data_IF_449436657325
#
_entry.id   IF_449436657325
#
_cell.length_a   1.000
_cell.length_b   1.000
_cell.length_c   1.000
_cell.angle_alpha   90.00
_cell.angle_beta   90.00
_cell.angle_gamma   90.00
#
_symmetry.space_group_name_H-M   'P 1'
#
loop_
_entity.id
_entity.type
_entity.pdbx_description
1 polymer ?
#
# COMPACT_ATOMS: atom_id res chain seq x y z
N UNK A 1 -0.72 -26.35 -7.08
CA UNK A 1 -1.37 -24.82 -6.19
C UNK A 1 -0.38 -24.67 -5.48
N UNK A 2 0.44 -23.63 -5.03
CA UNK A 2 1.29 -23.32 -4.10
C UNK A 2 0.19 -22.14 -3.10
N UNK A 3 0.61 -23.14 -1.77
CA UNK A 3 0.22 -22.34 -0.61
C UNK A 3 1.42 -21.14 -0.76
N UNK A 4 1.23 -19.96 -1.38
CA UNK A 4 1.72 -18.99 -0.80
C UNK A 4 1.42 -18.32 0.54
N UNK A 5 1.89 -18.78 1.51
CA UNK A 5 1.84 -18.59 2.94
C UNK A 5 2.68 -17.40 3.14
N UNK A 6 2.14 -16.34 3.77
CA UNK A 6 2.58 -14.89 4.35
C UNK A 6 3.41 -15.35 5.50
N UNK A 7 4.83 -15.82 5.94
CA UNK A 7 5.73 -16.66 6.99
C UNK A 7 5.93 -15.64 7.89
N UNK A 8 5.85 -14.23 7.46
CA UNK A 8 6.68 -12.85 8.14
C UNK A 8 5.78 -11.31 7.87
N UNK A 9 5.34 -10.76 8.86
CA UNK A 9 5.55 -9.76 8.92
C UNK A 9 6.14 -8.30 9.14
N UNK A 10 6.73 -7.68 8.53
CA UNK A 10 7.80 -6.75 8.34
C UNK A 10 7.52 -5.49 8.50
N UNK A 11 7.67 -4.16 9.57
CA UNK A 11 7.88 -3.01 9.08
C UNK A 11 8.71 -2.20 8.25
N UNK A 12 8.33 -1.67 7.14
CA UNK A 12 9.28 -1.29 6.31
C UNK A 12 8.71 0.36 5.84
N UNK A 13 9.67 1.37 5.44
CA UNK A 13 9.23 2.44 4.85
C UNK A 13 8.22 2.44 3.90
N UNK A 14 7.03 2.98 3.74
CA UNK A 14 6.30 3.46 3.01
C UNK A 14 6.88 3.95 1.40
N UNK A 15 8.09 4.45 1.34
CA UNK A 15 9.03 4.65 0.35
C UNK A 15 9.15 3.55 -0.56
N UNK A 16 9.73 2.92 0.86
CA UNK A 16 10.57 1.28 -0.28
C UNK A 16 9.37 0.40 -1.01
N UNK A 17 8.16 0.89 -0.81
CA UNK A 17 6.60 0.07 -1.48
C UNK A 17 6.82 0.69 -2.67
N UNK A 18 6.83 -0.36 -3.76
CA UNK A 18 6.37 -0.03 -5.08
C UNK A 18 4.70 -0.35 -5.54
N UNK A 19 4.36 0.88 -5.88
CA UNK A 19 2.82 0.04 -6.54
C UNK A 19 3.00 -0.61 -7.95
N UNK A 20 1.89 -1.73 -7.76
CA UNK A 20 2.11 -2.78 -8.80
C UNK A 20 1.39 -1.71 -10.28
N UNK A 21 2.92 -1.80 -11.45
CA UNK A 21 2.46 -0.85 -12.39
C UNK A 21 1.30 -1.12 -13.54
N UNK A 22 1.20 -2.16 -13.35
CA UNK A 22 -0.27 -3.05 -14.82
C UNK A 22 -1.53 -2.82 -13.64
N UNK A 23 -1.32 -2.74 -12.39
CA UNK A 23 -3.04 -1.92 -11.91
C UNK A 23 -4.17 -1.56 -13.02
N UNK A 24 -4.90 -1.78 -13.70
CA UNK A 24 -5.87 -1.11 -14.41
C UNK A 24 -6.99 -0.19 -13.33
N UNK A 25 -6.80 -0.20 -11.96
CA UNK A 25 -7.80 0.47 -11.41
C UNK A 25 -7.10 1.89 -11.29
N UNK A 26 -8.34 2.91 -11.97
CA UNK A 26 -7.72 4.24 -11.37
C UNK A 26 -8.23 4.45 -10.15
N UNK A 27 -7.92 5.19 -9.45
CA UNK A 27 -8.31 6.27 -8.22
C UNK A 27 -8.21 7.90 -8.16
N UNK A 28 -9.64 8.37 -8.17
CA UNK A 28 -9.60 9.69 -7.96
C UNK A 28 -9.04 10.10 -6.88
N UNK A 29 -8.70 11.43 -7.01
CA UNK A 29 -8.06 12.16 -5.63
C UNK A 29 -9.12 12.69 -4.47
N UNK A 30 -9.82 12.32 -4.61
CA UNK A 30 -10.69 12.02 -3.49
C UNK A 30 -11.01 11.25 -2.44
N UNK A 31 -11.11 9.82 -3.87
CA UNK A 31 -10.27 8.63 -3.01
C UNK A 31 -9.47 8.36 -2.04
N UNK A 32 -8.32 8.81 -2.74
CA UNK A 32 -7.10 8.91 -2.41
C UNK A 32 -6.51 9.92 -1.27
N UNK A 33 -7.30 11.15 -0.66
CA UNK A 33 -7.49 11.60 0.23
C UNK A 33 -8.94 10.68 1.36
N UNK A 34 -9.56 10.24 1.41
CA UNK A 34 -10.38 9.40 2.22
C UNK A 34 -9.26 8.69 2.49
N UNK A 35 -8.68 7.66 1.73
CA UNK A 35 -7.75 6.63 1.90
C UNK A 35 -6.43 7.27 3.46
N UNK A 36 -6.01 8.31 2.38
CA UNK A 36 -5.13 8.95 3.72
C UNK A 36 -5.74 9.66 5.16
N UNK A 37 -6.39 9.76 5.18
CA UNK A 37 -7.05 10.13 6.17
C UNK A 37 -7.68 9.13 7.33
N UNK A 38 -8.14 8.17 6.63
CA UNK A 38 -8.09 6.79 7.12
C UNK A 38 -6.57 6.20 7.91
N UNK A 39 -5.64 6.47 6.85
CA UNK A 39 -4.36 5.86 7.43
C UNK A 39 -3.63 7.00 8.23
N UNK A 40 -3.91 8.03 8.69
CA UNK A 40 -3.60 9.04 9.60
C UNK A 40 -4.27 8.92 10.79
N UNK A 41 -5.38 8.46 10.83
CA UNK A 41 -6.57 8.46 11.91
C UNK A 41 -6.25 6.78 12.12
N UNK A 42 -5.82 5.58 11.50
CA UNK A 42 -6.34 4.33 12.19
C UNK A 42 -5.10 3.58 11.89
N UNK A 43 -3.51 4.04 11.05
CA UNK A 43 -2.33 3.53 10.18
C UNK A 43 -3.06 2.11 9.17
N UNK A 44 -2.29 1.45 8.99
CA UNK A 44 -2.28 0.10 8.10
C UNK A 44 -3.04 -0.64 9.15
N UNK A 45 -4.67 -0.94 9.01
CA UNK A 45 -5.31 -2.27 9.62
C UNK A 45 -4.35 -3.76 8.96
N UNK A 46 -4.23 -3.88 7.92
CA UNK A 46 -3.88 -5.24 7.58
C UNK A 46 -2.34 -4.72 6.73
N UNK A 47 -1.76 -5.97 6.89
CA UNK A 47 -0.05 -5.77 6.44
C UNK A 47 -0.37 -6.18 4.38
N UNK A 48 0.32 -4.93 4.04
CA UNK A 48 0.52 -4.97 2.34
C UNK A 48 1.12 -6.11 2.20
N UNK A 49 0.80 -7.06 1.56
CA UNK A 49 1.37 -8.12 0.81
C UNK A 49 2.78 -7.94 -0.49
N UNK A 50 3.46 -7.79 -0.09
CA UNK A 50 4.75 -7.84 -1.50
C UNK A 50 5.63 -9.00 -1.93
N UNK A 51 5.68 -8.68 -3.39
CA UNK A 51 6.41 -9.49 -3.64
C UNK A 51 8.02 -9.17 -3.09
N UNK A 52 8.68 -10.47 -3.80
CA UNK A 52 10.40 -10.18 -3.26
C UNK A 52 10.93 -9.00 -3.42
N UNK A 53 10.40 -8.08 -4.85
CA UNK A 53 10.96 -6.97 -4.99
C UNK A 53 10.36 -5.63 -4.02
N UNK A 54 9.74 -6.08 -3.15
CA UNK A 54 8.54 -5.28 -2.73
C UNK A 54 7.57 -4.42 -3.36
N UNK A 55 7.16 -5.08 -4.49
CA UNK A 55 6.19 -4.36 -5.39
C UNK A 55 4.91 -5.11 -4.55
N UNK A 56 3.71 -4.02 -4.80
CA UNK A 56 2.52 -4.72 -3.76
C UNK A 56 1.70 -5.22 -4.50
N UNK A 57 1.48 -6.07 -3.88
CA UNK A 57 0.54 -7.10 -4.43
C UNK A 57 -0.80 -7.04 -4.34
N UNK A 58 -1.49 -6.65 -3.34
CA UNK A 58 -2.62 -6.17 -2.74
C UNK A 58 -2.57 -4.58 -1.51
N UNK A 59 -3.70 -4.17 -1.83
CA UNK A 59 -3.70 -2.74 -1.17
C UNK A 59 -3.37 -1.84 -1.70
N UNK A 60 -3.45 -1.74 -3.42
CA UNK A 60 -2.71 -0.55 -4.07
C UNK A 60 -2.89 1.12 -3.30
N UNK A 61 -4.59 1.10 -3.20
CA UNK A 61 -4.84 2.38 -2.92
C UNK A 61 -4.26 3.06 -1.55
N UNK A 62 -4.39 1.85 -0.64
CA UNK A 62 -3.32 2.37 0.63
C UNK A 62 -1.88 2.63 0.36
N UNK A 63 -1.44 2.08 -0.19
CA UNK A 63 0.22 2.27 -0.60
C UNK A 63 0.08 3.85 -1.27
N UNK A 64 -0.36 3.99 -2.09
CA UNK A 64 -0.52 5.51 -2.75
C UNK A 64 -0.97 6.10 -1.85
N UNK A 65 -2.06 6.32 -1.38
CA UNK A 65 -2.48 7.53 -0.21
C UNK A 65 -0.85 7.54 1.17
N UNK A 66 -0.61 6.27 1.69
CA UNK A 66 0.76 6.74 2.22
C UNK A 66 1.74 7.44 1.47
N UNK A 67 1.94 6.65 0.31
CA UNK A 67 3.49 7.74 -0.48
C UNK A 67 2.72 9.18 -1.06
N UNK A 68 1.33 9.65 -0.75
CA UNK A 68 1.01 10.64 -0.98
C UNK A 68 1.16 11.60 0.54
N UNK A 69 0.73 11.10 1.59
CA UNK A 69 0.88 11.30 3.14
C UNK A 69 2.52 11.56 3.18
N UNK A 70 3.79 11.24 2.81
CA UNK A 70 4.99 11.01 2.83
C UNK A 70 5.82 12.11 2.06
N UNK A 71 4.75 12.73 0.83
CA UNK A 71 5.62 13.73 -0.14
C UNK A 71 4.66 15.01 0.52
N UNK A 72 3.78 15.44 0.99
CA UNK A 72 3.23 16.39 1.24
C UNK A 72 3.51 16.54 3.04
N UNK A 73 4.59 16.03 3.61
CA UNK A 73 5.44 16.82 5.29
C UNK A 73 6.31 16.99 4.89
#
# INVERSE_FOLDING_TARGET
MTNAQARKIEHKPVADLAPYASNGRSYSNVQVAHLDRSIQEFGFTDPVLTDADSTSITDHGCVMAAQWLGSNG
#
